data_IF_810424864913
#
_entry.id   IF_810424864913
#
_cell.length_a   1.000
_cell.length_b   1.000
_cell.length_c   1.000
_cell.angle_alpha   90.00
_cell.angle_beta   90.00
_cell.angle_gamma   90.00
#
_symmetry.space_group_name_H-M   'P 1'
#
loop_
_entity.id
_entity.type
_entity.pdbx_description
1 polymer ?
#
# COMPACT_ATOMS: atom_id res chain seq x y z
N UNK A 1 29.63 -73.15 -34.90
CA UNK A 1 29.26 -72.31 -33.52
C UNK A 1 28.61 -70.89 -33.49
N UNK A 2 27.29 -71.37 -32.94
CA UNK A 2 26.99 -69.75 -32.81
C UNK A 2 27.23 -69.20 -31.36
N UNK A 3 27.81 -67.95 -31.70
CA UNK A 3 28.26 -67.03 -30.32
C UNK A 3 26.78 -66.22 -29.75
N UNK A 4 26.55 -67.02 -29.06
CA UNK A 4 25.33 -66.04 -27.76
C UNK A 4 26.23 -64.66 -27.54
N UNK A 5 25.20 -63.96 -27.54
CA UNK A 5 25.63 -62.29 -26.88
C UNK A 5 25.61 -62.32 -24.87
N UNK A 6 26.64 -62.08 -25.26
CA UNK A 6 27.60 -61.54 -23.53
C UNK A 6 26.49 -60.93 -22.92
N UNK A 7 25.61 -61.30 -22.09
CA UNK A 7 24.72 -60.60 -21.31
C UNK A 7 25.86 -59.28 -20.26
N UNK A 8 26.57 -58.55 -20.49
CA UNK A 8 27.24 -58.07 -19.37
C UNK A 8 27.15 -56.40 -19.48
N UNK A 9 26.25 -56.45 -18.08
CA UNK A 9 25.33 -55.26 -17.52
C UNK A 9 24.58 -56.13 -16.28
N UNK A 10 25.55 -55.80 -15.04
CA UNK A 10 24.51 -55.77 -13.59
C UNK A 10 22.92 -55.33 -13.71
N UNK A 11 22.67 -55.44 -12.48
CA UNK A 11 20.83 -54.93 -12.42
C UNK A 11 20.83 -53.53 -11.99
N UNK A 12 22.07 -52.66 -12.69
CA UNK A 12 21.66 -51.29 -12.29
C UNK A 12 21.60 -51.05 -13.91
N UNK A 13 22.76 -51.50 -14.67
CA UNK A 13 22.94 -50.90 -16.20
C UNK A 13 21.45 -51.32 -16.66
N UNK A 14 20.85 -52.59 -16.68
CA UNK A 14 19.23 -52.72 -17.31
C UNK A 14 18.40 -51.56 -16.52
N UNK A 15 18.42 -51.36 -15.47
CA UNK A 15 17.69 -49.78 -14.98
C UNK A 15 18.19 -48.87 -15.52
N UNK A 16 19.25 -48.10 -15.76
CA UNK A 16 19.62 -46.89 -16.56
C UNK A 16 19.22 -47.33 -18.01
N UNK A 17 18.80 -47.88 -18.33
CA UNK A 17 18.51 -48.29 -20.02
C UNK A 17 17.33 -48.22 -20.14
N UNK A 18 16.44 -49.24 -19.08
CA UNK A 18 15.14 -48.52 -18.87
C UNK A 18 14.62 -47.51 -18.18
N UNK A 19 15.28 -47.04 -17.49
CA UNK A 19 14.18 -45.60 -16.65
C UNK A 19 15.01 -44.19 -18.54
N UNK A 20 15.93 -44.44 -19.47
CA UNK A 20 16.18 -43.72 -20.68
C UNK A 20 15.10 -44.04 -21.88
N UNK A 21 14.52 -45.27 -21.70
CA UNK A 21 13.42 -45.83 -22.79
C UNK A 21 12.17 -45.27 -22.26
N UNK A 22 11.77 -45.23 -20.94
CA UNK A 22 10.80 -44.44 -20.45
C UNK A 22 10.60 -43.21 -20.06
N UNK A 23 12.17 -42.58 -20.20
CA UNK A 23 12.49 -40.93 -20.62
C UNK A 23 11.94 -40.13 -22.15
N UNK A 24 12.49 -40.89 -23.42
CA UNK A 24 12.32 -40.94 -24.64
C UNK A 24 10.68 -41.11 -24.76
N UNK A 25 10.05 -41.99 -23.96
CA UNK A 25 8.29 -42.90 -24.77
C UNK A 25 7.67 -41.29 -23.80
N UNK A 26 7.88 -40.83 -22.71
CA UNK A 26 6.94 -40.19 -21.84
C UNK A 26 7.35 -38.46 -22.13
N UNK A 27 8.51 -37.80 -22.07
CA UNK A 27 8.90 -36.20 -22.01
C UNK A 27 8.96 -36.09 -23.40
N UNK A 28 8.70 -35.34 -23.65
CA UNK A 28 8.94 -34.09 -24.58
C UNK A 28 10.70 -34.48 -25.06
N UNK A 29 10.77 -34.30 -26.47
CA UNK A 29 11.59 -34.35 -26.81
C UNK A 29 12.75 -33.26 -26.60
N UNK A 30 12.50 -31.87 -26.54
CA UNK A 30 13.38 -31.19 -26.33
C UNK A 30 13.48 -30.91 -24.92
N UNK A 31 13.09 -31.79 -24.05
CA UNK A 31 13.81 -31.54 -22.54
C UNK A 31 14.76 -32.78 -22.52
N UNK A 32 14.81 -33.53 -23.71
CA UNK A 32 16.06 -35.04 -23.41
C UNK A 32 16.99 -34.40 -24.03
N UNK A 33 18.25 -34.95 -24.29
CA UNK A 33 19.35 -34.75 -24.73
C UNK A 33 19.50 -36.36 -25.66
N UNK A 34 20.64 -36.27 -26.26
CA UNK A 34 20.56 -37.02 -27.75
C UNK A 34 20.75 -38.43 -26.55
N UNK A 35 21.24 -38.43 -25.67
CA UNK A 35 21.70 -39.56 -24.68
C UNK A 35 20.61 -40.30 -23.88
N UNK A 36 19.75 -39.81 -24.52
CA UNK A 36 18.13 -40.27 -22.96
C UNK A 36 18.26 -39.53 -21.50
N UNK A 37 19.30 -38.24 -21.55
CA UNK A 37 19.41 -37.61 -20.33
C UNK A 37 18.77 -36.92 -20.40
N UNK A 38 17.98 -36.03 -18.54
CA UNK A 38 17.15 -35.00 -18.68
C UNK A 38 18.04 -33.93 -19.18
N UNK A 39 17.52 -32.70 -20.23
CA UNK A 39 18.06 -31.51 -20.08
C UNK A 39 17.60 -30.44 -19.32
N UNK A 40 18.86 -30.53 -18.12
CA UNK A 40 17.81 -29.56 -16.65
C UNK A 40 18.09 -27.97 -17.47
N UNK A 41 18.65 -27.74 -18.50
CA UNK A 41 18.41 -25.94 -19.56
C UNK A 41 17.05 -25.71 -20.11
N UNK A 42 16.35 -27.35 -20.06
CA UNK A 42 14.72 -26.76 -20.62
C UNK A 42 13.98 -26.24 -19.45
N UNK A 43 14.37 -26.26 -18.09
CA UNK A 43 13.74 -26.49 -17.08
C UNK A 43 13.90 -25.18 -16.55
N UNK A 44 14.90 -24.12 -16.86
CA UNK A 44 15.37 -22.78 -16.63
C UNK A 44 14.76 -22.30 -17.26
N UNK A 45 13.57 -21.00 -16.64
CA UNK A 45 12.93 -20.18 -17.22
C UNK A 45 13.78 -19.30 -18.08
N UNK A 46 13.29 -19.23 -19.47
CA UNK A 46 14.17 -18.93 -20.37
C UNK A 46 14.15 -17.26 -19.65
N UNK A 47 15.17 -16.14 -20.14
CA UNK A 47 14.72 -15.18 -19.92
C UNK A 47 14.07 -14.29 -21.35
N UNK A 48 12.48 -14.62 -21.27
CA UNK A 48 11.93 -14.03 -21.80
C UNK A 48 12.15 -12.89 -21.51
N UNK A 49 12.96 -11.84 -22.19
CA UNK A 49 12.85 -10.48 -22.23
C UNK A 49 11.40 -10.37 -23.13
N UNK A 50 10.59 -9.90 -22.18
CA UNK A 50 9.55 -9.59 -22.67
C UNK A 50 9.67 -8.23 -23.08
N UNK A 51 9.92 -7.88 -24.40
CA UNK A 51 10.09 -6.78 -25.12
C UNK A 51 8.58 -6.35 -25.05
N UNK A 52 8.60 -5.56 -24.25
CA UNK A 52 6.93 -5.30 -23.39
C UNK A 52 6.40 -4.41 -24.96
N UNK A 53 5.81 -4.70 -25.78
CA UNK A 53 5.35 -4.50 -26.94
C UNK A 53 4.36 -3.05 -26.69
N UNK A 54 4.84 -2.29 -27.59
CA UNK A 54 4.02 -0.53 -26.55
C UNK A 54 3.73 -0.13 -28.56
N UNK A 55 2.33 -0.10 -28.07
CA UNK A 55 2.04 0.12 -29.95
C UNK A 55 2.46 -0.34 -30.91
N UNK A 56 1.77 -0.27 -32.18
CA UNK A 56 2.16 -1.03 -33.48
C UNK A 56 3.22 -0.22 -33.72
N UNK A 57 4.76 -0.69 -33.09
CA UNK A 57 5.84 0.12 -34.12
C UNK A 57 6.57 0.77 -33.37
N UNK A 58 6.37 0.61 -32.29
CA UNK A 58 8.07 1.34 -30.94
C UNK A 58 8.21 0.82 -29.86
N UNK A 59 9.56 1.02 -29.17
CA UNK A 59 9.77 0.75 -27.98
C UNK A 59 8.34 1.62 -26.59
N UNK A 60 8.19 0.36 -26.03
CA UNK A 60 7.33 0.77 -24.64
C UNK A 60 8.34 2.27 -24.07
N UNK A 61 8.10 3.44 -24.00
CA UNK A 61 8.98 4.17 -22.99
C UNK A 61 8.51 3.72 -21.74
N UNK A 62 9.72 3.66 -21.06
CA UNK A 62 9.54 3.00 -19.12
C UNK A 62 9.13 4.25 -18.59
N UNK A 63 8.00 4.18 -18.08
CA UNK A 63 7.81 5.03 -17.01
C UNK A 63 8.67 5.29 -16.12
N UNK A 64 8.87 6.78 -16.11
CA UNK A 64 9.62 7.82 -15.38
C UNK A 64 9.35 8.70 -14.44
N UNK A 65 10.08 9.97 -13.83
CA UNK A 65 10.19 11.09 -13.50
C UNK A 65 8.39 11.93 -14.67
N UNK A 66 8.99 12.04 -15.87
CA UNK A 66 8.58 12.82 -16.13
C UNK A 66 6.50 12.53 -16.62
N UNK A 67 6.32 11.22 -16.74
CA UNK A 67 5.15 10.47 -16.82
C UNK A 67 4.81 10.56 -15.13
N UNK A 68 5.71 10.32 -14.34
CA UNK A 68 4.63 10.83 -12.97
C UNK A 68 4.91 12.59 -12.64
N UNK A 69 5.87 13.56 -12.95
CA UNK A 69 5.28 14.64 -13.02
C UNK A 69 3.56 15.28 -14.25
N UNK A 70 3.78 14.46 -15.33
CA UNK A 70 2.17 14.63 -15.76
C UNK A 70 1.10 14.07 -15.09
N UNK A 71 1.31 12.99 -14.87
CA UNK A 71 0.39 12.06 -13.60
C UNK A 71 -0.26 13.30 -12.35
N UNK A 72 0.67 13.29 -11.40
CA UNK A 72 0.28 14.67 -10.87
C UNK A 72 -0.25 15.96 -11.46
N UNK A 73 -0.19 16.50 -12.43
CA UNK A 73 -0.48 17.13 -12.73
C UNK A 73 -2.06 16.92 -13.31
N UNK A 74 -2.07 15.95 -13.67
CA UNK A 74 -3.41 15.02 -14.30
C UNK A 74 -4.67 15.15 -13.13
N UNK A 75 -3.98 14.50 -12.02
CA UNK A 75 -5.02 14.61 -11.07
C UNK A 75 -5.19 15.57 -10.09
N UNK A 76 -4.21 16.97 -10.26
CA UNK A 76 -4.64 18.70 -9.66
C UNK A 76 -5.76 18.79 -10.78
N UNK A 77 -5.55 18.56 -12.07
CA UNK A 77 -6.19 19.44 -12.91
C UNK A 77 -7.96 18.80 -12.98
N UNK A 78 -7.89 17.32 -12.96
CA UNK A 78 -8.93 16.19 -13.37
C UNK A 78 -9.36 15.73 -12.25
N UNK A 79 -8.30 15.47 -11.45
CA UNK A 79 -8.93 14.51 -10.00
C UNK A 79 -8.71 12.89 -10.33
N UNK A 80 -9.09 11.90 -9.56
CA UNK A 80 -9.07 10.66 -9.49
C UNK A 80 -10.54 10.76 -10.04
N UNK A 81 -10.05 9.12 -11.19
CA UNK A 81 -11.25 8.84 -12.25
C UNK A 81 -11.78 8.79 -13.61
N UNK A 82 -10.67 10.23 -13.54
CA UNK A 82 -10.97 10.81 -15.11
C UNK A 82 -9.34 10.39 -16.03
N UNK A 83 -9.20 9.38 -16.14
CA UNK A 83 -8.23 8.56 -16.75
C UNK A 83 -8.08 9.14 -17.92
N UNK A 84 -9.20 9.04 -19.00
CA UNK A 84 -9.28 9.29 -20.10
C UNK A 84 -8.47 10.90 -20.82
N UNK A 85 -8.57 11.87 -19.71
CA UNK A 85 -8.52 13.03 -20.02
C UNK A 85 -7.63 13.40 -19.32
N UNK A 86 -6.75 12.47 -17.98
CA UNK A 86 -5.39 12.80 -17.96
C UNK A 86 -4.44 11.93 -18.64
N UNK A 87 -4.79 11.30 -19.61
CA UNK A 87 -3.85 10.60 -20.56
C UNK A 87 -3.67 11.14 -21.77
N UNK A 88 -4.97 12.01 -22.07
CA UNK A 88 -5.23 12.84 -23.67
C UNK A 88 -4.48 14.85 -23.47
N UNK A 89 -4.60 14.77 -22.09
CA UNK A 89 -3.85 16.27 -21.69
C UNK A 89 -2.45 16.43 -21.17
N UNK A 90 -1.96 15.25 -20.38
CA UNK A 90 -0.60 15.10 -20.12
C UNK A 90 0.03 14.20 -20.54
N UNK A 91 -0.37 12.90 -21.13
CA UNK A 91 0.68 11.91 -21.36
C UNK A 91 0.66 11.25 -22.78
N UNK A 92 1.49 12.09 -23.76
CA UNK A 92 1.07 11.83 -25.12
C UNK A 92 1.63 10.75 -25.84
N UNK A 93 0.56 9.80 -26.38
CA UNK A 93 1.57 8.69 -27.32
C UNK A 93 0.62 7.54 -27.61
N UNK A 94 -0.39 7.47 -26.51
CA UNK A 94 -1.93 6.54 -26.68
C UNK A 94 -1.59 5.67 -25.86
N UNK A 95 -0.31 5.19 -25.19
CA UNK A 95 0.41 4.20 -24.69
C UNK A 95 0.23 3.46 -23.09
N UNK A 96 -0.56 4.94 -22.92
CA UNK A 96 -0.73 4.54 -21.62
C UNK A 96 -2.42 4.01 -21.08
N UNK A 97 -2.20 3.14 -20.72
CA UNK A 97 -3.61 2.41 -20.29
C UNK A 97 -4.52 2.57 -19.20
N UNK A 98 -5.28 3.04 -19.33
CA UNK A 98 -6.40 3.16 -18.09
C UNK A 98 -5.66 2.47 -16.60
N UNK A 99 -5.83 1.25 -16.91
CA UNK A 99 -5.51 0.68 -15.59
C UNK A 99 -3.94 0.93 -15.02
N UNK A 100 -3.25 1.43 -16.19
CA UNK A 100 -1.86 1.56 -15.78
C UNK A 100 -2.10 2.70 -14.74
N UNK A 101 -2.69 4.07 -15.57
CA UNK A 101 -2.90 5.30 -14.62
C UNK A 101 -3.16 5.37 -13.01
N UNK A 102 -4.47 4.05 -13.57
CA UNK A 102 -5.16 4.06 -12.40
C UNK A 102 -4.01 3.13 -10.81
N UNK A 103 -3.03 2.43 -11.59
CA UNK A 103 -2.16 1.83 -10.36
C UNK A 103 -1.66 2.52 -10.10
N UNK A 104 -0.69 3.66 -11.03
CA UNK A 104 0.22 4.50 -10.56
C UNK A 104 -0.29 5.56 -9.64
N UNK A 105 -1.68 5.97 -10.01
CA UNK A 105 -2.38 6.79 -8.74
C UNK A 105 -2.41 6.37 -7.52
N UNK A 106 -3.33 5.22 -7.84
CA UNK A 106 -3.42 4.34 -6.38
C UNK A 106 -1.41 4.30 -5.59
N UNK A 107 -0.59 4.21 -6.19
CA UNK A 107 0.91 4.17 -6.29
C UNK A 107 1.30 5.31 -5.35
N UNK A 108 1.04 6.54 -5.89
CA UNK A 108 1.20 8.06 -5.26
C UNK A 108 0.52 8.28 -4.21
N UNK A 109 -0.70 7.68 -4.10
CA UNK A 109 -1.86 8.25 -3.15
C UNK A 109 -1.13 6.98 -2.15
N UNK A 110 -0.64 5.90 -1.96
CA UNK A 110 -0.10 5.35 -1.21
C UNK A 110 -1.58 4.30 -0.54
N UNK A 111 -2.73 3.91 -1.44
CA UNK A 111 -3.51 3.26 -0.75
C UNK A 111 -4.26 1.64 -2.40
N UNK A 112 -4.12 0.87 -1.87
CA UNK A 112 -4.83 -0.20 -3.06
C UNK A 112 -5.71 -0.14 -3.62
N UNK A 113 -6.79 1.02 -3.21
CA UNK A 113 -8.44 1.21 -3.84
C UNK A 113 -8.30 2.52 -3.95
N UNK A 114 -8.93 3.14 -5.04
CA UNK A 114 -9.29 4.45 -4.76
C UNK A 114 -10.47 4.62 -5.20
N UNK A 115 -11.06 3.78 -4.69
CA UNK A 115 -12.64 3.77 -4.59
C UNK A 115 -13.05 4.92 -3.57
N UNK A 116 -12.39 5.32 -2.36
CA UNK A 116 -12.38 6.86 -1.84
C UNK A 116 -12.11 8.14 -2.19
N UNK A 117 -11.27 8.23 -3.19
CA UNK A 117 -10.90 9.46 -3.79
C UNK A 117 -11.64 9.86 -5.11
N UNK A 118 -12.93 9.02 -5.55
CA UNK A 118 -13.41 9.35 -6.86
C UNK A 118 -13.47 10.70 -6.67
N UNK A 119 -12.81 11.58 -7.82
CA UNK A 119 -13.02 12.52 -7.77
C UNK A 119 -12.64 13.83 -7.33
N UNK A 120 -11.49 12.92 -6.08
CA UNK A 120 -10.45 13.69 -5.14
C UNK A 120 -9.40 14.78 -6.22
N UNK A 121 -9.09 15.56 -6.13
CA UNK A 121 -8.44 16.51 -6.87
C UNK A 121 -7.35 17.18 -5.49
N UNK A 122 -5.77 17.01 -5.93
CA UNK A 122 -4.82 17.74 -5.43
C UNK A 122 -3.61 17.73 -5.60
N UNK A 123 -2.63 18.89 -5.29
CA UNK A 123 -1.47 19.43 -5.52
C UNK A 123 -0.54 17.80 -5.38
N UNK A 124 0.56 18.24 -5.89
CA UNK A 124 1.99 17.15 -5.99
C UNK A 124 2.15 16.83 -4.18
N UNK A 125 2.06 19.02 -3.62
CA UNK A 125 1.98 18.32 -1.98
C UNK A 125 1.17 17.56 -1.24
N UNK A 126 -0.13 17.84 -1.79
CA UNK A 126 -1.57 17.31 -0.87
C UNK A 126 -1.14 15.51 -1.15
N UNK A 127 -0.95 14.91 -2.35
CA UNK A 127 -0.87 13.83 -2.50
C UNK A 127 0.09 13.34 -1.92
N UNK A 128 1.13 13.42 -1.34
CA UNK A 128 2.59 13.72 -0.53
C UNK A 128 1.81 13.29 0.90
N UNK A 129 0.69 14.31 1.30
CA UNK A 129 0.07 14.38 2.41
C UNK A 129 -0.99 13.15 2.46
N UNK A 130 -1.41 12.60 1.52
CA UNK A 130 -2.51 11.85 1.47
C UNK A 130 -1.96 10.94 1.72
N UNK A 131 -0.54 10.50 0.79
CA UNK A 131 0.56 8.99 1.15
C UNK A 131 0.49 8.70 2.18
N UNK A 132 1.51 9.84 3.74
CA UNK A 132 1.79 9.91 4.47
C UNK A 132 0.47 9.74 5.45
N UNK A 133 -0.13 10.35 5.34
CA UNK A 133 -1.92 9.43 6.42
C UNK A 133 -2.20 8.48 6.06
N UNK A 134 -2.08 7.60 4.21
CA UNK A 134 -2.51 6.42 4.61
C UNK A 134 -1.45 6.02 5.05
N UNK A 135 -0.57 5.84 4.92
CA UNK A 135 0.85 5.41 5.82
C UNK A 135 0.86 5.25 7.03
N UNK A 136 0.11 6.19 8.07
CA UNK A 136 0.12 6.09 9.15
C UNK A 136 -0.99 5.39 9.79
N UNK A 137 -1.90 5.83 9.20
CA UNK A 137 -3.40 4.61 9.07
C UNK A 137 -2.84 3.08 9.19
N UNK A 138 -2.06 2.61 7.85
CA UNK A 138 -1.46 1.55 7.42
C UNK A 138 -0.69 1.06 8.85
N UNK A 139 0.30 2.13 9.04
CA UNK A 139 0.46 1.72 10.57
C UNK A 139 0.07 1.34 11.67
N UNK A 140 -0.98 2.14 12.15
CA UNK A 140 -1.73 2.00 13.17
C UNK A 140 -2.75 1.31 12.82
N UNK A 141 -3.31 0.36 11.62
CA UNK A 141 -4.14 -1.03 11.46
C UNK A 141 -3.21 -2.15 11.00
N UNK A 142 -2.06 -2.16 10.95
CA UNK A 142 -1.11 -3.53 10.74
C UNK A 142 -1.78 -3.17 8.94
N UNK A 143 -1.97 -3.08 8.48
CA UNK A 143 -2.45 -2.94 6.89
C UNK A 143 -1.74 -2.42 5.97
N UNK A 144 -0.34 -1.51 6.27
CA UNK A 144 0.64 -1.84 5.62
C UNK A 144 1.53 -2.51 4.82
N UNK A 145 1.00 -2.79 3.57
CA UNK A 145 1.96 -3.69 2.81
C UNK A 145 2.22 -2.81 1.08
N UNK A 146 3.36 -3.62 1.22
CA UNK A 146 4.57 -2.90 0.06
C UNK A 146 4.35 -1.47 -0.35
N UNK A 147 3.93 -0.71 0.64
CA UNK A 147 4.24 0.70 0.59
C UNK A 147 2.79 1.00 0.04
N UNK A 148 1.71 0.34 0.36
CA UNK A 148 0.61 0.77 0.22
C UNK A 148 -0.77 0.59 1.24
N UNK A 149 -1.45 1.04 1.79
CA UNK A 149 -2.96 0.42 2.38
C UNK A 149 -3.22 -0.74 1.81
N UNK A 150 -3.57 -1.36 2.39
CA UNK A 150 -4.62 -2.38 2.15
C UNK A 150 -5.49 -2.80 2.80
N UNK A 151 -6.58 -3.58 2.27
CA UNK A 151 -8.15 -3.89 3.12
C UNK A 151 -7.86 -5.29 3.44
N UNK A 152 -7.92 -5.17 5.03
CA UNK A 152 -8.08 -6.83 5.09
C UNK A 152 -9.19 -7.22 5.46
N UNK A 153 -9.25 -8.93 5.72
CA UNK A 153 -10.47 -9.66 5.98
C UNK A 153 -11.01 -9.57 7.17
N UNK A 154 -10.14 -8.85 8.15
CA UNK A 154 -11.18 -8.81 9.72
C UNK A 154 -11.78 -7.25 9.18
N UNK A 155 -11.70 -6.53 8.61
CA UNK A 155 -12.03 -5.74 8.42
C UNK A 155 -11.91 -4.49 9.11
N UNK A 156 -10.57 -4.26 9.56
CA UNK A 156 -9.95 -3.54 10.58
C UNK A 156 -9.91 -2.43 10.34
N UNK A 157 -9.36 -2.09 8.97
CA UNK A 157 -9.70 -0.85 8.10
C UNK A 157 -10.65 -0.30 8.15
N UNK A 158 -11.67 -1.17 8.21
CA UNK A 158 -12.73 -0.29 7.64
C UNK A 158 -13.55 0.43 8.99
N UNK A 159 -13.12 -0.42 9.78
CA UNK A 159 -13.81 -0.40 11.15
C UNK A 159 -12.94 1.25 11.79
N UNK A 160 -11.72 1.27 11.63
CA UNK A 160 -10.76 2.08 11.75
C UNK A 160 -11.29 3.76 11.62
N UNK A 161 -11.33 3.56 9.97
CA UNK A 161 -11.95 4.89 9.33
C UNK A 161 -13.43 5.55 9.58
N UNK A 162 -14.64 4.48 9.87
CA UNK A 162 -16.01 4.71 10.03
C UNK A 162 -16.36 4.74 11.46
N UNK A 163 -14.76 4.94 12.03
CA UNK A 163 -15.01 5.72 13.75
C UNK A 163 -13.89 6.91 13.93
N UNK A 164 -13.28 7.26 12.83
CA UNK A 164 -12.60 8.00 12.41
C UNK A 164 -13.64 9.40 12.06
N UNK A 165 -14.37 8.70 11.13
CA UNK A 165 -15.54 9.89 10.69
C UNK A 165 -16.52 10.45 11.57
N UNK A 166 -16.91 9.30 12.63
CA UNK A 166 -18.00 9.90 13.45
C UNK A 166 -17.35 10.87 14.35
N UNK A 167 -15.78 10.40 14.70
CA UNK A 167 -15.17 11.33 16.07
C UNK A 167 -14.84 13.03 15.36
N UNK A 168 -14.66 12.99 13.87
CA UNK A 168 -14.77 14.43 13.01
C UNK A 168 -15.98 14.87 13.28
N UNK A 169 -17.12 13.90 13.07
CA UNK A 169 -18.84 14.71 12.55
C UNK A 169 -19.43 14.94 14.13
N UNK A 170 -18.81 15.05 15.77
CA UNK A 170 -18.80 15.49 16.79
C UNK A 170 -17.98 16.65 17.20
N UNK A 171 -18.35 17.77 16.51
CA UNK A 171 -17.72 19.15 17.63
C UNK A 171 -19.00 19.43 18.22
N UNK A 172 -18.90 19.41 19.09
CA UNK A 172 -19.77 20.47 20.43
C UNK A 172 -20.28 19.48 21.80
N UNK A 173 -19.59 18.57 22.91
CA UNK A 173 -20.26 18.68 23.90
C UNK A 173 -19.21 18.46 24.84
N UNK A 174 -18.21 18.89 24.90
CA UNK A 174 -17.58 19.11 26.25
C UNK A 174 -17.32 20.39 26.77
N UNK A 175 -17.58 21.83 26.13
CA UNK A 175 -17.35 23.62 26.24
C UNK A 175 -18.40 24.27 27.18
N UNK A 176 -20.00 23.28 27.70
CA UNK A 176 -20.68 23.70 28.26
C UNK A 176 -21.01 23.24 29.41
N UNK A 177 -19.97 22.95 30.02
CA UNK A 177 -20.04 22.11 31.51
C UNK A 177 -19.08 23.00 32.37
N UNK A 178 -19.19 24.00 32.05
CA UNK A 178 -17.95 25.13 32.99
C UNK A 178 -18.43 26.25 33.74
N UNK A 179 -19.80 26.87 32.58
CA UNK A 179 -19.80 28.02 32.87
C UNK A 179 -21.51 28.32 33.83
N UNK A 180 -21.61 27.28 34.04
CA UNK A 180 -22.78 27.02 35.02
C UNK A 180 -22.42 27.22 36.74
N UNK A 181 -21.96 28.24 37.54
CA UNK A 181 -21.65 28.98 38.57
C UNK A 181 -22.87 29.94 38.91
N UNK A 182 -23.98 30.01 38.76
CA UNK A 182 -24.78 31.22 39.20
C UNK A 182 -24.01 32.05 40.65
N UNK A 183 -24.00 33.57 40.53
CA UNK A 183 -23.62 34.15 41.41
C UNK A 183 -24.42 34.01 42.42
N UNK A 184 -24.29 33.84 43.75
CA UNK A 184 -25.27 34.19 44.77
C UNK A 184 -24.44 35.40 45.71
N UNK A 185 -24.66 36.59 44.95
CA UNK A 185 -24.55 37.98 46.19
C UNK A 185 -25.10 37.42 47.57
N UNK A 186 -24.78 37.52 48.42
CA UNK A 186 -25.14 37.77 49.61
C UNK A 186 -24.37 38.80 50.43
N UNK A 187 -25.13 39.83 50.35
CA UNK A 187 -24.72 40.76 50.87
C UNK A 187 -24.61 40.61 52.97
N UNK A 188 -23.84 40.98 53.51
CA UNK A 188 -23.95 41.19 54.81
C UNK A 188 -23.06 42.32 55.39
N UNK A 189 -23.53 43.04 55.49
CA UNK A 189 -23.58 44.78 56.58
C UNK A 189 -22.64 44.70 57.36
N UNK A 190 -21.27 45.78 57.51
CA UNK A 190 -20.73 45.57 58.65
C UNK A 190 -21.94 46.53 59.47
N UNK A 191 -21.94 46.32 60.74
CA UNK A 191 -21.25 47.75 61.89
C UNK A 191 -20.61 47.20 62.81
N UNK A 192 -19.54 47.71 63.06
CA UNK A 192 -19.38 48.80 64.49
C UNK A 192 -18.38 48.53 65.45
N UNK A 193 -17.46 49.62 65.17
CA UNK A 193 -17.17 50.38 66.66
C UNK A 193 -15.82 49.21 67.72
N UNK A 194 -14.89 49.77 67.57
CA UNK A 194 -14.07 50.75 68.23
C UNK A 194 -13.22 50.09 69.68
N UNK A 195 -12.20 51.14 70.10
CA UNK A 195 -10.95 50.52 70.18
C UNK A 195 -10.50 50.27 71.89
N UNK A 196 -9.60 49.65 71.94
CA UNK A 196 -8.73 49.26 73.57
C UNK A 196 -7.53 48.76 73.47
N UNK A 197 -6.41 49.20 73.76
CA UNK A 197 -5.63 48.74 75.16
C UNK A 197 -5.09 47.46 74.87
N UNK A 198 -3.59 47.37 74.72
CA UNK A 198 -2.63 47.80 75.91
C UNK A 198 -2.40 46.54 76.91
N UNK A 199 -1.64 45.61 76.66
CA UNK A 199 -0.75 45.04 77.81
C UNK A 199 0.34 44.10 77.09
N UNK A 200 1.68 44.41 77.50
CA UNK A 200 2.41 43.87 78.21
C UNK A 200 2.15 42.48 78.38
N UNK A 201 3.41 41.31 78.39
CA UNK A 201 4.64 41.95 79.27
C UNK A 201 5.71 40.45 78.85
N UNK A 202 7.00 40.40 78.62
CA UNK A 202 7.87 39.17 79.10
C UNK A 202 8.14 37.97 78.55
N UNK A 203 9.45 37.62 78.39
CA UNK A 203 9.84 36.33 78.77
C UNK A 203 9.50 35.51 78.72
N UNK A 204 10.34 34.23 78.56
CA UNK A 204 11.66 33.62 78.42
C UNK A 204 11.92 32.60 77.64
N UNK A 205 13.46 32.44 77.99
CA UNK A 205 14.43 31.56 77.49
C UNK A 205 14.76 30.81 76.03
#
# INVERSE_FOLDING_TARGET
>A
MEAEPSTSGGPQADRLEFVREMRRRFSPKAMLKDDGSIDQDFFKPRRVVLVQAGAPGGPRTKWGAPEREALLKGLEEHGVGKWREIARDFLPGDQWEETQLRTRAARLLGTQSLARYVGWKGSAAEVEEVYERNKAIGAATGCWKGGILVEDDDGTLKKFMEQQQHQQQQPGRMEEQQQQQPGRMEQQQDPGAQPGSMESEEQEL
#
